data_IF_561602947028
#
_entry.id   IF_561602947028
#
_cell.length_a   1.000
_cell.length_b   1.000
_cell.length_c   1.000
_cell.angle_alpha   90.00
_cell.angle_beta   90.00
_cell.angle_gamma   90.00
#
_symmetry.space_group_name_H-M   'P 1'
#
loop_
_entity.id
_entity.type
_entity.pdbx_description
1 polymer ?
#
# COMPACT_ATOMS: atom_id res chain seq x y z
N UNK A 1 8.27 2.63 -13.73
CA UNK A 1 7.73 2.74 -12.33
C UNK A 1 6.94 1.56 -11.83
N UNK A 2 7.13 1.54 -11.03
CA UNK A 2 6.44 0.08 -10.14
C UNK A 2 6.09 -0.01 -8.89
N UNK A 3 5.39 0.17 -8.11
CA UNK A 3 4.91 -0.06 -6.92
C UNK A 3 6.29 -1.31 -6.30
N UNK A 4 6.78 -1.10 -5.01
CA UNK A 4 7.40 -2.36 -4.37
C UNK A 4 6.86 -3.48 -4.36
N UNK A 5 7.31 -4.74 -4.33
CA UNK A 5 7.06 -5.96 -4.12
C UNK A 5 6.24 -5.77 -2.67
N UNK A 6 6.73 -5.36 -1.52
CA UNK A 6 6.50 -4.68 -0.71
C UNK A 6 5.71 -4.15 -0.21
N UNK A 7 4.84 -3.09 -0.90
CA UNK A 7 3.96 -2.11 -0.94
C UNK A 7 2.73 -3.25 -1.82
N UNK A 8 2.68 -3.71 -2.51
CA UNK A 8 1.95 -4.86 -3.25
C UNK A 8 1.53 -5.57 -2.30
N UNK A 9 2.45 -6.59 -1.81
CA UNK A 9 1.99 -7.22 -0.10
C UNK A 9 1.09 -6.56 0.50
N UNK A 10 1.66 -5.05 0.94
CA UNK A 10 0.92 -4.58 1.58
C UNK A 10 -0.82 -4.79 1.69
N UNK A 11 -1.07 -4.14 0.44
CA UNK A 11 -2.21 -3.88 0.11
C UNK A 11 -2.96 -5.00 -0.19
N UNK A 12 -2.75 -6.14 -0.62
CA UNK A 12 -2.95 -7.55 -0.51
C UNK A 12 -3.51 -7.80 0.88
N UNK A 13 -2.37 -7.82 1.45
CA UNK A 13 -2.80 -8.32 3.38
C UNK A 13 -3.97 -7.37 3.69
N UNK A 14 -3.75 -6.15 3.61
CA UNK A 14 -4.95 -5.21 3.88
C UNK A 14 -6.19 -5.68 3.26
N UNK A 15 -6.51 -6.11 2.27
CA UNK A 15 -7.25 -5.85 1.40
C UNK A 15 -8.25 -7.55 1.43
N UNK A 16 -7.25 -8.61 1.84
CA UNK A 16 -7.66 -9.60 2.10
C UNK A 16 -8.10 -9.75 3.90
N UNK A 17 -7.27 -9.24 4.84
CA UNK A 17 -7.85 -9.16 6.19
C UNK A 17 -9.39 -8.05 6.34
N UNK A 18 -9.24 -6.99 5.49
CA UNK A 18 -10.53 -6.52 5.20
C UNK A 18 -11.57 -7.32 4.67
N UNK A 19 -11.33 -7.94 4.11
CA UNK A 19 -12.82 -8.75 3.38
C UNK A 19 -13.23 -9.47 4.28
N UNK A 20 -12.64 -9.89 5.17
CA UNK A 20 -13.13 -11.47 6.37
C UNK A 20 -13.75 -10.30 7.77
N UNK A 21 -14.41 -9.13 7.68
CA UNK A 21 -15.70 -8.81 8.68
C UNK A 21 -15.12 -8.95 9.89
N UNK A 22 -13.90 -8.47 10.27
CA UNK A 22 -13.22 -8.81 11.66
C UNK A 22 -12.85 -9.73 11.97
N UNK A 23 -13.28 -10.90 11.27
CA UNK A 23 -12.33 -12.28 11.68
C UNK A 23 -10.94 -12.27 11.61
N UNK A 24 -10.04 -13.19 12.70
CA UNK A 24 -9.03 -13.12 12.69
C UNK A 24 -8.40 -14.44 11.80
N UNK A 25 -7.27 -13.69 10.77
CA UNK A 25 -6.86 -14.59 9.93
C UNK A 25 -5.45 -14.72 10.14
N UNK A 26 -5.09 -16.16 9.90
CA UNK A 26 -3.59 -16.45 10.15
C UNK A 26 -2.99 -15.66 9.33
N UNK A 27 -1.70 -15.35 8.81
CA UNK A 27 -0.41 -15.28 8.27
C UNK A 27 -0.36 -16.17 7.32
N UNK A 28 -0.29 -17.64 7.84
CA UNK A 28 -0.31 -18.45 6.85
C UNK A 28 -1.46 -18.81 6.11
N UNK A 29 -2.70 -18.48 6.10
CA UNK A 29 -4.13 -18.24 5.41
C UNK A 29 -3.71 -17.19 4.16
N UNK A 30 -3.63 -16.13 4.45
CA UNK A 30 -2.68 -15.01 3.29
C UNK A 30 -1.61 -15.58 2.63
N UNK A 31 -0.47 -16.15 3.12
CA UNK A 31 0.35 -16.78 2.50
C UNK A 31 0.04 -17.75 1.16
N UNK A 32 -0.60 -18.53 1.95
CA UNK A 32 -0.97 -19.56 0.61
C UNK A 32 -2.63 -18.97 0.10
N UNK A 33 -3.23 -17.91 0.10
CA UNK A 33 -4.08 -17.16 -0.94
C UNK A 33 -3.23 -16.51 -1.93
N UNK A 34 -2.73 -16.02 -1.44
CA UNK A 34 -1.72 -15.38 -2.30
C UNK A 34 -0.75 -15.66 -2.68
N UNK A 35 0.28 -16.89 -2.43
CA UNK A 35 1.14 -17.50 -3.03
C UNK A 35 2.40 -16.73 -2.45
N UNK A 36 2.39 -16.26 -1.59
CA UNK A 36 3.62 -14.90 -0.87
C UNK A 36 4.30 -16.23 0.38
N UNK A 37 5.45 -15.53 -0.09
CA UNK A 37 5.90 -16.23 1.79
C UNK A 37 5.62 -15.67 3.08
N UNK A 38 5.69 -16.95 3.39
CA UNK A 38 5.32 -16.40 5.04
C UNK A 38 5.98 -15.51 5.55
N UNK A 39 7.38 -15.55 5.16
CA UNK A 39 8.63 -14.88 6.00
C UNK A 39 8.28 -13.37 5.40
N UNK A 40 8.46 -13.35 4.33
CA UNK A 40 8.17 -11.73 3.55
C UNK A 40 6.41 -11.23 4.11
N UNK A 41 5.09 -11.81 4.50
CA UNK A 41 4.27 -11.75 4.97
C UNK A 41 3.90 -11.04 6.47
N UNK A 42 5.32 -11.71 7.52
CA UNK A 42 5.40 -11.49 8.43
C UNK A 42 5.86 -10.23 8.57
N UNK A 43 7.03 -9.76 7.78
CA UNK A 43 7.43 -8.41 8.12
C UNK A 43 6.51 -7.48 7.73
N UNK A 44 6.16 -7.59 6.39
CA UNK A 44 4.67 -6.87 6.03
C UNK A 44 3.72 -6.28 7.17
N UNK A 45 3.14 -7.29 7.48
CA UNK A 45 2.22 -7.61 9.12
C UNK A 45 2.62 -6.50 10.07
N UNK A 46 4.34 -6.90 10.81
CA UNK A 46 4.76 -6.39 11.29
C UNK A 46 4.91 -5.11 11.46
N UNK A 47 4.96 -4.31 10.01
CA UNK A 47 5.18 -2.72 9.35
C UNK A 47 3.29 -1.95 9.85
N UNK A 48 2.60 -2.71 8.62
CA UNK A 48 1.47 -2.31 9.25
C UNK A 48 0.61 -2.37 10.48
N UNK A 49 1.11 -2.99 11.33
CA UNK A 49 0.55 -3.47 12.95
C UNK A 49 1.40 -1.97 13.42
N UNK A 50 2.70 -1.96 13.62
CA UNK A 50 3.20 -0.07 14.24
C UNK A 50 3.03 0.79 13.68
N UNK A 51 2.02 0.97 12.16
CA UNK A 51 1.51 1.71 11.72
C UNK A 51 0.00 1.71 12.18
N UNK A 52 -0.63 0.86 13.26
CA UNK A 52 -1.85 0.61 14.15
C UNK A 52 -2.90 0.64 12.66
N UNK A 53 -2.68 -0.36 11.67
CA UNK A 53 -3.38 -0.61 10.42
C UNK A 53 -4.40 -2.10 10.74
N UNK A 54 -3.63 -2.56 11.27
CA UNK A 54 -4.05 -4.15 11.55
C UNK A 54 -3.02 -4.06 13.30
N UNK A 55 -4.36 -4.77 14.02
CA UNK A 55 -3.91 -5.77 15.13
C UNK A 55 -3.03 -7.31 15.24
N UNK A 56 -2.56 -7.56 15.60
CA UNK A 56 -2.21 -8.96 15.92
C UNK A 56 -2.36 -9.64 16.99
N UNK A 57 -2.88 -10.39 17.38
CA UNK A 57 -3.58 -11.50 18.55
C UNK A 57 -2.87 -12.93 18.55
N UNK A 58 -1.72 -13.27 19.32
CA UNK A 58 -0.91 -13.93 19.78
C UNK A 58 -1.69 -15.38 20.10
N UNK A 59 -1.41 -16.47 20.15
CA UNK A 59 -2.25 -17.88 20.37
C UNK A 59 -2.57 -18.89 19.39
N UNK A 60 -3.05 -19.77 20.03
CA UNK A 60 -3.93 -20.93 19.20
C UNK A 60 -5.55 -20.17 18.16
N UNK A 61 -6.01 -19.34 18.83
CA UNK A 61 -7.04 -18.74 17.96
C UNK A 61 -6.33 -17.52 17.86
N UNK A 62 -5.28 -17.02 17.20
CA UNK A 62 -4.50 -15.77 17.15
C UNK A 62 -4.68 -15.59 15.77
N UNK A 63 -4.29 -14.31 15.25
CA UNK A 63 -4.33 -13.95 13.78
C UNK A 63 -3.93 -12.62 13.88
N UNK A 64 -4.88 -11.93 12.41
CA UNK A 64 -4.53 -10.52 12.14
C UNK A 64 -6.07 -10.50 12.01
N UNK A 65 -5.98 -8.86 12.42
CA UNK A 65 -7.31 -8.05 11.99
C UNK A 65 -6.86 -6.99 11.56
N UNK A 66 -8.24 -5.94 10.71
CA UNK A 66 -7.93 -4.89 10.63
C UNK A 66 -8.15 -4.29 12.50
N UNK A 67 -7.30 -2.73 12.90
CA UNK A 67 -7.03 -2.37 14.22
C UNK A 67 -8.43 -0.74 13.77
N UNK A 68 -8.15 -0.32 12.12
CA UNK A 68 -9.50 0.60 12.01
C UNK A 68 -10.39 0.37 10.78
N UNK A 69 -11.13 1.44 10.95
CA UNK A 69 -12.67 1.52 9.55
C UNK A 69 -11.72 1.37 8.23
N UNK A 70 -11.98 0.05 7.76
CA UNK A 70 -11.43 0.12 6.59
C UNK A 70 -11.90 1.90 5.39
N UNK A 71 -12.93 2.54 5.71
CA UNK A 71 -13.05 3.74 5.01
C UNK A 71 -12.51 4.63 5.78
N UNK A 72 -11.34 4.67 6.65
CA UNK A 72 -10.60 5.39 7.04
C UNK A 72 -8.79 4.72 6.66
N UNK A 73 -8.91 4.14 6.19
CA UNK A 73 -7.33 3.68 5.04
C UNK A 73 -7.66 3.95 3.89
N UNK A 74 -6.31 4.81 3.27
CA UNK A 74 -6.46 5.13 2.46
C UNK A 74 -5.29 4.95 1.52
N UNK A 75 -5.79 4.09 -0.06
CA UNK A 75 -4.43 3.51 -0.87
C UNK A 75 -2.82 4.44 -0.45
N UNK A 76 -3.07 5.56 -0.80
CA UNK A 76 -2.35 6.65 -0.68
C UNK A 76 -1.60 6.14 0.99
N UNK A 77 -2.30 6.46 1.52
CA UNK A 77 -1.47 6.44 2.66
C UNK A 77 -0.44 5.36 3.34
N UNK A 78 -1.12 4.27 2.27
CA UNK A 78 -0.45 2.65 2.46
C UNK A 78 0.69 2.94 1.61
N UNK A 79 0.42 3.54 0.45
CA UNK A 79 1.86 3.37 -0.61
C UNK A 79 3.23 4.23 0.43
N UNK A 80 2.50 5.48 0.52
CA UNK A 80 3.73 6.26 1.56
C UNK A 80 3.73 5.38 2.48
N UNK A 81 3.82 4.60 3.30
CA UNK A 81 4.22 3.72 4.66
C UNK A 81 4.84 3.03 3.72
N UNK A 82 5.05 2.19 3.15
CA UNK A 82 5.81 1.23 2.22
C UNK A 82 6.75 1.38 0.83
N UNK A 83 6.42 2.45 0.42
CA UNK A 83 7.43 2.77 -0.71
C UNK A 83 8.54 3.61 0.45
N UNK A 84 9.68 3.28 0.08
CA UNK A 84 11.03 3.62 0.53
C UNK A 84 11.22 5.28 -0.23
N UNK A 85 11.09 5.90 -1.27
CA UNK A 85 10.50 6.65 -1.58
C UNK A 85 9.61 7.20 -3.00
N UNK A 86 9.95 8.41 -3.67
CA UNK A 86 9.01 8.89 -5.38
C UNK A 86 10.22 9.08 -6.28
N UNK A 87 11.52 9.08 -6.24
CA UNK A 87 11.95 9.45 -7.13
C UNK A 87 12.20 8.50 -8.37
N UNK A 88 11.30 9.54 -9.02
CA UNK A 88 11.49 8.67 -10.90
C UNK A 88 12.25 9.21 -11.36
N UNK A 89 12.86 10.15 -11.54
CA UNK A 89 14.43 10.68 -11.55
C UNK A 89 15.31 11.13 -10.96
N UNK A 90 16.75 10.81 -11.51
CA UNK A 90 17.83 11.77 -10.73
C UNK A 90 17.43 12.97 -10.04
N UNK A 91 17.16 13.64 -10.79
CA UNK A 91 16.84 15.24 -10.18
C UNK A 91 16.06 15.54 -9.04
N UNK A 92 15.11 13.97 -8.59
CA UNK A 92 14.24 14.33 -7.50
C UNK A 92 15.09 13.90 -6.30
N UNK A 93 16.27 13.16 -6.43
CA UNK A 93 17.38 12.92 -5.13
C UNK A 93 18.48 14.02 -5.07
N UNK A 94 18.04 14.86 -4.41
CA UNK A 94 19.17 15.87 -4.20
C UNK A 94 20.74 15.65 -4.01
N UNK A 95 20.57 14.53 -3.03
CA UNK A 95 22.30 13.77 -2.80
C UNK A 95 22.74 13.29 -3.79
N UNK A 96 22.43 12.71 -4.61
CA UNK A 96 22.38 11.67 -6.39
C UNK A 96 22.92 13.11 -7.50
N UNK A 97 21.96 13.83 -7.71
CA UNK A 97 21.56 14.57 -8.43
C UNK A 97 23.15 15.48 -8.96
N UNK A 98 23.69 15.14 -10.31
CA UNK A 98 24.59 15.23 -11.19
C UNK A 98 23.94 16.45 -12.67
N UNK A 99 22.70 16.24 -12.68
CA UNK A 99 21.95 16.95 -13.95
C UNK A 99 22.58 18.52 -13.56
N UNK A 100 22.93 19.02 -15.27
CA UNK A 100 23.21 20.01 -14.64
C UNK A 100 21.75 20.95 -15.52
N UNK A 101 20.89 20.63 -15.44
CA UNK A 101 19.68 21.10 -16.22
C UNK A 101 18.63 21.49 -14.93
N UNK A 102 19.07 20.65 -14.14
CA UNK A 102 18.23 20.61 -12.90
C UNK A 102 17.74 22.23 -12.35
N UNK A 103 18.57 22.91 -12.14
CA UNK A 103 18.30 24.11 -11.50
C UNK A 103 16.93 25.18 -12.40
N UNK A 104 16.85 24.74 -13.62
CA UNK A 104 15.79 25.35 -14.78
C UNK A 104 14.98 24.39 -15.73
N UNK A 105 15.18 23.37 -15.13
CA UNK A 105 14.45 22.12 -15.82
C UNK A 105 12.45 21.92 -16.23
N UNK A 106 12.34 22.49 -16.78
CA UNK A 106 10.64 22.57 -16.81
C UNK A 106 10.33 20.92 -16.51
N UNK A 107 10.47 19.98 -17.23
CA UNK A 107 10.58 18.22 -17.60
C UNK A 107 10.23 17.96 -15.55
N UNK A 108 11.44 18.77 -14.78
CA UNK A 108 12.10 18.35 -13.30
C UNK A 108 10.26 18.76 -12.65
N UNK A 109 10.08 19.94 -13.32
CA UNK A 109 8.62 19.93 -12.42
C UNK A 109 7.34 19.38 -13.02
N UNK A 110 7.49 18.82 -14.41
CA UNK A 110 6.51 18.23 -14.64
C UNK A 110 6.27 16.90 -14.50
N UNK A 111 7.45 16.46 -13.68
CA UNK A 111 7.51 14.82 -13.66
C UNK A 111 6.79 15.17 -11.99
N UNK A 112 7.57 15.91 -11.09
CA UNK A 112 7.00 16.58 -9.71
C UNK A 112 5.33 16.52 -10.02
N UNK A 113 5.07 17.41 -10.53
CA UNK A 113 3.34 17.30 -10.42
C UNK A 113 2.74 16.15 -11.02
N UNK A 114 3.11 15.64 -11.78
CA UNK A 114 2.41 14.02 -12.36
C UNK A 114 2.60 12.95 -10.84
N UNK A 115 3.40 12.89 -10.26
CA UNK A 115 3.70 11.82 -9.15
C UNK A 115 2.61 12.64 -7.57
N UNK A 116 2.87 13.98 -7.71
CA UNK A 116 1.45 14.61 -7.02
C UNK A 116 0.28 14.17 -6.97
N UNK A 117 0.00 14.24 -8.79
CA UNK A 117 -1.36 13.90 -8.95
C UNK A 117 -1.58 12.21 -8.80
N UNK A 118 -0.39 11.40 -9.10
CA UNK A 118 -0.84 9.72 -8.73
C UNK A 118 -1.09 9.61 -7.11
N UNK A 119 -0.10 10.37 -6.37
CA UNK A 119 -0.37 10.06 -5.29
C UNK A 119 -1.70 10.90 -4.62
N UNK A 120 -2.23 11.52 -4.95
CA UNK A 120 -3.43 12.50 -4.80
C UNK A 120 -4.59 11.52 -4.68
N UNK A 121 -4.63 10.73 -6.02
CA UNK A 121 -5.78 9.68 -6.92
C UNK A 121 -5.78 8.79 -5.62
N UNK A 122 -4.59 8.28 -5.53
CA UNK A 122 -4.18 7.54 -4.42
C UNK A 122 -4.83 7.37 -3.20
N UNK A 123 -4.56 9.44 -2.53
CA UNK A 123 -5.38 9.19 -1.28
C UNK A 123 -6.98 9.63 -1.41
N UNK A 124 -7.66 9.30 -2.68
CA UNK A 124 -9.25 9.57 -2.75
C UNK A 124 -9.36 8.06 -2.46
N UNK A 125 -8.80 6.81 -2.51
CA UNK A 125 -9.22 5.81 -2.68
C UNK A 125 -9.25 5.40 -1.37
N UNK A 126 -10.38 4.59 -0.56
CA UNK A 126 -10.46 3.98 0.45
C UNK A 126 -10.00 2.58 0.31
N UNK A 127 -9.42 2.08 1.88
CA UNK A 127 -9.83 0.75 1.63
C UNK A 127 -10.68 -0.19 1.48
N UNK A 128 -11.69 1.07 1.98
CA UNK A 128 -13.39 0.03 2.11
C UNK A 128 -13.97 0.23 0.54
N UNK A 129 -13.22 0.85 -0.32
CA UNK A 129 -14.11 0.87 -1.58
C UNK A 129 -13.06 -0.23 -2.67
N UNK A 130 -12.05 -0.49 -1.89
CA UNK A 130 -11.67 -1.75 -3.02
C UNK A 130 -11.70 -2.89 -2.32
N UNK A 131 -12.13 -3.39 -1.41
CA UNK A 131 -12.37 -4.86 -0.79
C UNK A 131 -13.23 -5.50 -1.87
N UNK A 132 -13.32 -6.60 -1.95
CA UNK A 132 -13.73 -7.74 -2.69
C UNK A 132 -15.31 -7.62 -2.23
N UNK A 133 -16.13 -7.12 -2.91
CA UNK A 133 -17.46 -7.67 -2.12
C UNK A 133 -18.54 -6.16 -1.76
N UNK A 134 -17.79 -5.37 -2.34
CA UNK A 134 -17.82 -3.63 -1.74
C UNK A 134 -18.32 -2.58 -2.72
N UNK A 135 -18.21 -3.15 -4.17
CA UNK A 135 -18.74 -2.71 -4.94
C UNK A 135 -19.55 -3.54 -5.83
N UNK A 136 -20.68 -3.46 -6.19
CA UNK A 136 -21.88 -3.82 -6.96
C UNK A 136 -21.95 -3.28 -8.14
N UNK A 137 -20.65 -2.23 -8.23
CA UNK A 137 -20.47 -1.21 -9.81
C UNK A 137 -19.52 -1.68 -10.75
N UNK A 138 -19.76 -3.07 -11.75
CA UNK A 138 -19.11 -3.44 -12.42
C UNK A 138 -18.50 -2.10 -13.12
N UNK A 139 -17.16 -2.38 -12.96
CA UNK A 139 -16.46 -1.63 -13.71
C UNK A 139 -15.85 -1.80 -15.27
N UNK A 140 -17.07 -1.77 -16.13
CA UNK A 140 -17.00 -1.77 -17.65
C UNK A 140 -16.27 -0.46 -17.82
N UNK A 141 -15.18 -0.55 -18.34
CA UNK A 141 -14.40 0.23 -18.59
C UNK A 141 -12.68 -0.53 -19.37
N UNK A 142 -13.37 -0.57 -20.90
CA UNK A 142 -11.83 -0.81 -21.82
C UNK A 142 -10.75 -0.36 -21.20
#
# INVERSE_FOLDING_TARGET
>A
MRLTDYTDYALRVLMYVGAQAGRLVTIQEIAINHGISKNHLTKVVHRLGLAGLVQTVRGRSGGVRLARDPATITVGSVVRLTEPDFIMVECFDEARNTCSLSPVCVLKHALGRATGAYLQELDRISLASVLPGAGGARMTGA
#
